data_IF_761195062409
#
_entry.id   IF_761195062409
#
_cell.length_a   1.000
_cell.length_b   1.000
_cell.length_c   1.000
_cell.angle_alpha   90.00
_cell.angle_beta   90.00
_cell.angle_gamma   90.00
#
_symmetry.space_group_name_H-M   'P 1'
#
loop_
_entity.id
_entity.type
_entity.pdbx_description
1 polymer ?
#
# COMPACT_ATOMS: atom_id res chain seq x y z
N UNK A 1 14.92 -6.10 -7.10
CA UNK A 1 15.26 -5.31 -8.61
C UNK A 1 15.50 -3.89 -8.89
N UNK A 2 14.31 -3.18 -9.46
CA UNK A 2 13.48 -1.70 -9.29
C UNK A 2 13.82 -0.81 -8.46
N UNK A 3 13.82 -1.19 -6.79
CA UNK A 3 14.25 -0.29 -6.16
C UNK A 3 16.17 -0.15 -6.33
N UNK A 4 16.87 -1.02 -6.32
CA UNK A 4 18.53 -0.68 -6.59
C UNK A 4 18.51 -0.45 -8.15
N UNK A 5 17.44 -0.90 -9.34
CA UNK A 5 17.88 0.02 -10.37
C UNK A 5 18.16 1.45 -10.04
N UNK A 6 17.00 2.29 -9.62
CA UNK A 6 16.38 3.21 -9.47
C UNK A 6 17.48 4.11 -8.34
N UNK A 7 18.09 3.46 -7.27
CA UNK A 7 18.66 4.14 -6.20
C UNK A 7 17.85 4.23 -5.14
N UNK A 8 16.92 3.29 -4.87
CA UNK A 8 15.44 3.55 -3.93
C UNK A 8 14.78 4.62 -4.45
N UNK A 9 14.87 5.27 -5.95
CA UNK A 9 13.55 5.78 -5.93
C UNK A 9 14.77 7.03 -6.30
N UNK A 10 16.04 7.68 -6.34
CA UNK A 10 17.12 8.39 -6.79
C UNK A 10 16.75 9.18 -8.13
N UNK A 11 17.04 8.11 -8.73
CA UNK A 11 16.25 8.06 -9.80
C UNK A 11 15.56 8.10 -10.91
N UNK A 12 14.60 9.63 -10.83
CA UNK A 12 13.11 9.64 -11.11
C UNK A 12 13.02 8.97 -12.23
N UNK A 13 13.78 9.16 -13.28
CA UNK A 13 13.60 8.24 -14.52
C UNK A 13 13.38 7.17 -14.73
N UNK A 14 13.75 6.39 -14.08
CA UNK A 14 13.44 5.22 -14.26
C UNK A 14 12.13 4.64 -13.31
N UNK A 15 11.63 5.33 -11.87
CA UNK A 15 10.43 5.42 -11.21
C UNK A 15 9.12 6.03 -12.27
N UNK A 16 9.47 6.86 -13.24
CA UNK A 16 8.48 8.16 -13.21
C UNK A 16 6.92 6.82 -14.07
N UNK A 17 7.99 6.11 -14.70
CA UNK A 17 6.94 5.12 -15.57
C UNK A 17 5.98 4.46 -14.35
N UNK A 18 5.60 4.40 -13.70
CA UNK A 18 5.50 3.56 -12.64
C UNK A 18 4.43 4.58 -11.99
N UNK A 19 4.78 6.00 -11.54
CA UNK A 19 4.16 7.17 -10.12
C UNK A 19 2.52 7.10 -10.64
N UNK A 20 1.92 7.64 -9.25
CA UNK A 20 0.56 7.13 -9.74
C UNK A 20 -0.10 8.02 -10.95
N UNK A 21 0.69 9.04 -11.00
CA UNK A 21 0.59 10.50 -12.34
C UNK A 21 2.20 10.44 -12.93
N UNK A 22 1.86 11.01 -14.49
CA UNK A 22 3.03 11.04 -14.96
C UNK A 22 4.26 12.50 -13.67
N UNK A 23 5.28 12.50 -14.18
CA UNK A 23 6.06 13.39 -13.24
C UNK A 23 6.69 13.85 -14.59
N UNK A 24 6.34 14.95 -14.21
CA UNK A 24 6.96 16.18 -15.73
C UNK A 24 8.58 16.79 -15.26
N UNK A 25 9.55 17.13 -15.79
CA UNK A 25 10.89 17.23 -15.16
C UNK A 25 10.73 18.63 -16.13
N UNK A 26 10.87 20.03 -15.89
CA UNK A 26 11.09 20.96 -16.61
C UNK A 26 12.77 21.22 -16.86
N UNK A 27 12.98 22.22 -17.93
CA UNK A 27 14.38 22.20 -18.57
C UNK A 27 15.40 22.74 -17.55
N UNK A 28 14.23 23.47 -16.28
CA UNK A 28 14.89 24.17 -14.85
C UNK A 28 14.72 23.24 -14.17
N UNK A 29 14.75 21.82 -13.82
CA UNK A 29 14.90 20.66 -13.22
C UNK A 29 13.60 21.12 -11.95
N UNK A 30 12.34 21.50 -12.48
CA UNK A 30 11.32 21.59 -11.86
C UNK A 30 10.47 20.51 -12.08
N UNK A 31 9.67 19.87 -11.02
CA UNK A 31 8.94 18.67 -10.99
C UNK A 31 7.37 19.39 -11.15
N UNK A 32 6.98 18.71 -12.33
CA UNK A 32 5.07 19.25 -12.09
C UNK A 32 4.80 17.55 -12.67
N UNK A 33 2.95 16.96 -12.00
CA UNK A 33 2.56 16.23 -12.25
C UNK A 33 1.29 16.52 -13.46
N UNK A 34 1.32 15.33 -14.21
CA UNK A 34 -0.38 15.51 -15.19
C UNK A 34 -0.92 15.78 -14.09
N UNK A 35 -2.68 15.79 -15.12
CA UNK A 35 -4.07 14.99 -13.83
C UNK A 35 -4.02 13.82 -14.43
N UNK A 36 -5.08 13.40 -12.86
CA UNK A 36 -5.08 12.31 -13.68
C UNK A 36 -6.13 11.82 -15.19
N UNK A 37 -6.80 13.00 -15.24
CA UNK A 37 -7.97 13.00 -16.60
C UNK A 37 -6.89 12.68 -17.80
N UNK A 38 -5.51 13.28 -17.45
CA UNK A 38 -4.62 13.85 -18.58
C UNK A 38 -4.03 11.72 -18.40
N UNK A 39 -3.92 10.95 -17.68
CA UNK A 39 -3.16 10.23 -17.41
C UNK A 39 -3.80 8.93 -17.80
N UNK A 40 -4.98 8.81 -16.98
CA UNK A 40 -5.82 8.21 -17.32
C UNK A 40 -6.77 7.88 -18.27
N UNK A 41 -7.26 8.83 -18.72
CA UNK A 41 -8.43 9.13 -19.45
C UNK A 41 -7.89 9.29 -20.66
N UNK A 42 -6.57 9.95 -20.88
CA UNK A 42 -6.27 10.51 -22.31
C UNK A 42 -4.83 9.78 -22.99
N UNK A 43 -4.50 9.10 -21.90
CA UNK A 43 -2.92 8.73 -22.22
C UNK A 43 -3.38 7.01 -22.25
N UNK A 44 -4.48 6.65 -21.63
CA UNK A 44 -4.97 5.22 -20.70
C UNK A 44 -3.33 4.65 -20.25
N UNK A 45 -2.61 5.35 -19.09
CA UNK A 45 -1.98 4.48 -17.86
C UNK A 45 -2.49 4.24 -16.89
N UNK A 46 -3.71 2.99 -17.33
CA UNK A 46 -3.99 2.42 -16.07
C UNK A 46 -3.50 1.74 -15.42
N UNK A 47 -2.20 0.99 -15.71
CA UNK A 47 -1.55 0.24 -14.74
C UNK A 47 -0.66 1.06 -13.58
N UNK A 48 -0.81 2.83 -13.69
CA UNK A 48 -0.19 3.52 -12.66
C UNK A 48 -1.32 4.01 -11.88
N UNK A 49 -2.41 2.90 -11.41
CA UNK A 49 -3.52 2.96 -10.49
C UNK A 49 -2.48 1.88 -9.20
N UNK A 50 -2.01 1.08 -9.69
CA UNK A 50 -1.58 -0.48 -8.62
C UNK A 50 0.28 -0.26 -8.60
N UNK A 51 0.78 0.21 -9.55
CA UNK A 51 2.23 0.56 -9.87
C UNK A 51 3.18 1.03 -9.01
N UNK A 52 3.05 2.13 -8.13
CA UNK A 52 3.64 2.63 -7.08
C UNK A 52 3.33 1.99 -6.03
N UNK A 53 2.51 0.55 -6.05
CA UNK A 53 3.02 -0.68 -4.76
C UNK A 53 4.58 -0.89 -4.86
N UNK A 54 5.21 -0.70 -6.17
CA UNK A 54 6.46 -1.47 -6.53
C UNK A 54 7.59 -0.29 -5.79
N UNK A 55 7.17 1.22 -5.76
CA UNK A 55 8.49 1.93 -5.44
C UNK A 55 8.84 1.75 -4.12
N UNK A 56 10.61 1.90 -3.76
CA UNK A 56 10.61 2.23 -2.49
C UNK A 56 11.83 2.99 -2.56
N UNK A 57 12.06 3.72 -1.25
CA UNK A 57 12.96 5.09 -1.23
C UNK A 57 14.20 4.61 -0.35
N UNK A 58 14.31 3.00 0.71
CA UNK A 58 15.01 2.64 1.07
C UNK A 58 15.18 1.25 1.52
N UNK A 59 16.27 0.93 1.67
CA UNK A 59 16.61 -0.72 1.51
C UNK A 59 15.96 -1.25 2.51
N UNK A 60 15.55 -0.30 4.23
CA UNK A 60 14.82 -1.00 5.07
C UNK A 60 13.44 -0.88 4.74
N UNK A 61 13.00 0.04 4.10
CA UNK A 61 11.62 0.26 3.64
C UNK A 61 11.16 -1.31 2.74
N UNK A 62 12.01 -1.68 1.54
CA UNK A 62 12.03 -2.51 1.07
C UNK A 62 11.65 -3.65 2.04
N UNK A 63 12.58 -4.08 2.59
CA UNK A 63 13.07 -5.16 3.23
C UNK A 63 11.86 -5.57 4.29
N UNK A 64 11.32 -4.00 4.93
CA UNK A 64 10.34 -4.68 5.60
C UNK A 64 8.98 -4.26 5.15
N UNK A 65 8.92 -3.95 4.41
CA UNK A 65 7.67 -4.68 3.64
C UNK A 65 7.98 -5.77 2.75
N UNK A 66 8.63 -6.46 1.76
CA UNK A 66 8.65 -7.89 1.86
C UNK A 66 8.19 -8.74 3.00
N UNK A 67 9.21 -8.54 4.10
CA UNK A 67 8.76 -9.35 5.38
C UNK A 67 7.27 -9.57 5.91
N UNK A 68 6.97 -8.33 6.09
CA UNK A 68 5.02 -8.36 6.12
C UNK A 68 4.57 -8.91 5.27
N UNK A 69 4.85 -8.90 4.01
CA UNK A 69 3.72 -9.30 2.70
C UNK A 69 4.03 -9.92 2.39
N UNK A 70 5.42 -11.49 3.15
CA UNK A 70 5.45 -12.77 3.01
C UNK A 70 4.42 -13.38 4.16
N UNK A 71 4.76 -12.50 5.76
CA UNK A 71 4.45 -13.88 6.82
C UNK A 71 2.72 -13.60 6.81
N UNK A 72 2.17 -12.46 6.61
CA UNK A 72 0.35 -11.68 6.09
C UNK A 72 0.13 -12.98 4.89
N UNK A 73 1.08 -12.65 3.69
CA UNK A 73 0.41 -13.52 2.60
C UNK A 73 0.78 -14.99 2.35
N UNK A 74 1.39 -15.69 3.15
CA UNK A 74 1.45 -16.89 3.59
C UNK A 74 -0.03 -17.74 4.31
N UNK A 75 -0.13 -17.08 5.22
CA UNK A 75 -1.21 -17.08 6.18
C UNK A 75 -2.51 -17.10 5.14
N UNK A 76 -2.47 -16.08 4.93
CA UNK A 76 -3.98 -15.53 3.89
C UNK A 76 -4.14 -16.69 2.60
N UNK A 77 -3.02 -16.45 1.93
CA UNK A 77 -3.29 -17.28 0.66
C UNK A 77 -3.14 -18.73 1.22
N UNK A 78 -2.44 -19.63 2.11
CA UNK A 78 -2.72 -20.76 2.89
C UNK A 78 -4.85 -21.23 3.30
N UNK A 79 -5.01 -19.96 3.86
CA UNK A 79 -6.31 -20.20 4.55
C UNK A 79 -7.24 -19.92 3.44
N UNK A 80 -7.31 -18.58 2.26
CA UNK A 80 -8.44 -18.29 2.13
C UNK A 80 -8.06 -18.26 0.27
N UNK A 81 -6.92 -18.67 -0.07
CA UNK A 81 -6.51 -19.30 -1.14
C UNK A 81 -5.98 -17.93 -1.94
N UNK A 82 -5.49 -18.28 -2.85
CA UNK A 82 -4.71 -17.23 -3.98
C UNK A 82 -5.01 -15.99 -4.22
N UNK A 83 -6.40 -16.55 -4.78
CA UNK A 83 -7.11 -15.81 -5.59
C UNK A 83 -7.68 -14.62 -4.81
N UNK A 84 -8.33 -14.95 -3.57
CA UNK A 84 -8.63 -14.32 -2.83
C UNK A 84 -7.19 -13.28 -2.36
N UNK A 85 -6.07 -13.69 -2.08
CA UNK A 85 -4.93 -12.73 -1.92
C UNK A 85 -4.67 -11.76 -2.72
N UNK A 86 -4.74 -12.45 -4.30
CA UNK A 86 -4.22 -11.45 -5.26
C UNK A 86 -5.84 -10.00 -5.41
N UNK A 87 -6.72 -10.89 -5.21
CA UNK A 87 -7.78 -9.74 -5.01
C UNK A 87 -7.59 -8.55 -4.22
N UNK A 88 -7.39 -9.02 -2.83
CA UNK A 88 -6.68 -8.22 -1.71
C UNK A 88 -5.98 -7.20 -2.28
N UNK A 89 -4.55 -7.46 -2.04
CA UNK A 89 -3.53 -6.92 -3.12
C UNK A 89 -3.73 -5.80 -4.65
N UNK A 90 -4.16 -6.17 -5.22
CA UNK A 90 -5.10 -5.57 -6.43
C UNK A 90 -5.68 -4.20 -5.55
N UNK A 91 -7.22 -4.60 -4.89
CA UNK A 91 -8.08 -4.02 -4.49
C UNK A 91 -7.64 -2.84 -3.53
N UNK A 92 -6.83 -3.21 -2.32
CA UNK A 92 -6.27 -3.07 -1.88
C UNK A 92 -4.72 -1.38 -2.11
N UNK A 93 -4.19 -2.13 -3.14
CA UNK A 93 -2.83 -1.06 -3.53
C UNK A 93 -3.75 -0.16 -4.70
N UNK A 94 -4.87 -0.48 -5.07
CA UNK A 94 -5.83 0.72 -6.18
C UNK A 94 -5.92 1.55 -5.39
N UNK A 95 -6.61 1.06 -3.78
CA UNK A 95 -7.42 2.16 -2.91
C UNK A 95 -6.48 3.51 -2.27
N UNK A 96 -5.55 2.35 -1.91
CA UNK A 96 -4.05 3.28 -1.32
C UNK A 96 -3.16 4.43 -1.75
N UNK A 97 -2.90 3.89 -3.15
CA UNK A 97 -2.48 4.84 -3.96
C UNK A 97 -3.63 5.82 -4.54
N UNK A 98 -4.88 5.93 -4.36
CA UNK A 98 -5.72 6.65 -5.42
C UNK A 98 -6.30 7.38 -3.98
N UNK A 99 -6.20 6.95 -2.46
CA UNK A 99 -6.79 7.94 -1.44
C UNK A 99 -5.29 8.73 -0.89
N UNK A 100 -3.60 8.00 -1.13
CA UNK A 100 -2.52 9.04 -1.30
C UNK A 100 -3.05 10.66 -1.58
N UNK A 101 -2.86 10.25 -3.15
CA UNK A 101 -3.00 11.06 -4.35
C UNK A 101 -3.50 11.90 -3.96
N UNK A 102 -4.99 11.70 -3.59
CA UNK A 102 -6.52 12.40 -3.58
C UNK A 102 -6.51 12.83 -2.77
N UNK A 103 -5.17 12.74 -1.71
CA UNK A 103 -5.27 13.99 -0.41
C UNK A 103 -3.87 14.91 -0.56
N UNK A 104 -3.09 14.35 -1.14
CA UNK A 104 -1.77 15.27 -1.22
C UNK A 104 -1.22 15.91 -2.15
N UNK A 105 -1.91 15.24 -3.42
CA UNK A 105 -1.90 16.04 -4.94
C UNK A 105 -0.35 15.45 -5.47
N UNK A 106 0.12 14.58 -4.98
CA UNK A 106 1.73 14.34 -5.22
C UNK A 106 1.86 12.81 -5.61
N UNK A 107 2.45 12.46 -6.96
CA UNK A 107 2.72 11.36 -7.22
C UNK A 107 4.10 10.87 -6.96
N UNK A 108 4.52 11.19 -6.37
CA UNK A 108 6.40 11.09 -5.47
C UNK A 108 5.92 10.13 -4.16
N UNK A 109 5.07 9.25 -4.58
CA UNK A 109 4.66 8.19 -3.00
C UNK A 109 4.82 6.59 -3.78
N UNK A 110 4.92 5.96 -2.60
CA UNK A 110 5.30 4.02 -3.64
C UNK A 110 5.52 3.21 -2.32
N UNK A 111 5.30 1.84 -2.13
CA UNK A 111 5.74 0.88 -1.53
C UNK A 111 4.13 -0.21 -1.18
N UNK A 112 4.63 -1.35 -0.54
CA UNK A 112 3.82 -2.01 -0.11
C UNK A 112 2.88 -1.99 0.95
N UNK A 113 3.35 -0.88 1.85
CA UNK A 113 2.38 -0.85 3.30
C UNK A 113 1.50 -0.35 3.44
N UNK A 114 0.71 0.16 2.08
CA UNK A 114 -0.51 0.57 1.70
C UNK A 114 -1.57 -0.61 1.67
N UNK A 115 -1.12 -1.80 1.22
CA UNK A 115 -1.38 -3.18 0.85
C UNK A 115 -1.51 -4.10 2.21
N UNK A 116 -0.05 -3.84 2.68
CA UNK A 116 0.15 -4.69 4.09
C UNK A 116 -0.84 -3.96 5.27
N UNK A 117 -0.84 -2.61 5.12
CA UNK A 117 -2.67 -2.76 5.88
C UNK A 117 -3.57 -2.75 5.35
N UNK A 118 -3.87 -3.08 4.20
CA UNK A 118 -5.38 -3.81 3.56
C UNK A 118 -5.16 -5.11 4.17
N UNK A 119 -4.09 -6.13 4.09
CA UNK A 119 -3.67 -7.17 4.63
C UNK A 119 -3.89 -7.23 6.06
N UNK A 120 -3.54 -6.44 7.01
CA UNK A 120 -3.93 -6.31 8.82
C UNK A 120 -5.64 -6.15 8.63
N UNK A 121 -5.92 -4.95 7.87
CA UNK A 121 -7.10 -4.66 8.07
C UNK A 121 -8.22 -5.99 7.48
N UNK A 122 -8.17 -6.65 6.87
CA UNK A 122 -8.82 -7.82 6.25
C UNK A 122 -8.59 -8.99 7.53
N UNK A 123 -7.23 -9.22 7.68
CA UNK A 123 -7.37 -10.55 8.73
C UNK A 123 -7.96 -9.80 10.44
N UNK A 124 -7.60 -8.41 10.29
CA UNK A 124 -8.35 -8.30 12.16
C UNK A 124 -10.14 -8.28 11.95
N UNK A 125 -10.86 -8.23 10.64
CA UNK A 125 -11.80 -8.35 11.02
C UNK A 125 -12.57 -9.83 10.81
N UNK A 126 -11.94 -10.32 10.04
CA UNK A 126 -12.04 -11.96 10.23
C UNK A 126 -11.72 -12.78 11.15
N UNK A 127 -10.73 -12.08 12.08
CA UNK A 127 -10.35 -13.12 13.34
C UNK A 127 -11.24 -12.23 14.61
N UNK A 128 -11.87 -10.98 14.38
CA UNK A 128 -12.76 -10.74 15.45
C UNK A 128 -14.17 -11.63 15.24
N UNK A 129 -13.92 -12.42 14.66
CA UNK A 129 -15.38 -12.83 14.00
C UNK A 129 -15.48 -14.38 14.27
N UNK A 130 -14.12 -15.31 14.45
CA UNK A 130 -13.80 -16.27 14.68
C UNK A 130 -13.46 -16.57 16.11
N UNK A 131 -14.24 -18.04 16.35
CA UNK A 131 -13.85 -18.76 17.74
C UNK A 131 -12.57 -19.14 17.77
N UNK A 132 -11.55 -19.21 16.90
CA UNK A 132 -10.01 -19.69 16.91
C UNK A 132 -9.34 -18.29 16.18
N UNK A 133 -8.34 -18.28 16.43
CA UNK A 133 -7.20 -17.31 16.06
C UNK A 133 -7.34 -17.68 14.70
N UNK A 134 -7.61 -17.39 13.27
CA UNK A 134 -7.83 -17.65 11.89
C UNK A 134 -6.32 -17.71 11.19
N UNK A 135 -5.98 -16.57 11.82
CA UNK A 135 -4.35 -16.49 11.03
C UNK A 135 -3.45 -16.72 11.97
N UNK A 136 -3.96 -17.06 12.98
CA UNK A 136 -2.76 -16.93 14.41
C UNK A 136 -1.00 -15.79 14.59
N UNK A 137 -1.98 -14.75 14.53
CA UNK A 137 -1.34 -13.57 14.43
C UNK A 137 -1.03 -13.53 16.17
N UNK A 138 0.01 -12.43 16.45
CA UNK A 138 0.23 -12.16 17.94
C UNK A 138 -0.63 -11.07 17.74
N UNK A 139 -1.76 -11.13 19.21
CA UNK A 139 -2.27 -10.31 19.17
C UNK A 139 -2.35 -8.84 19.43
N UNK A 140 -1.09 -8.18 20.01
CA UNK A 140 -0.41 -6.82 19.83
C UNK A 140 -0.51 -6.56 18.47
N UNK A 141 -0.07 -7.42 17.58
CA UNK A 141 0.19 -7.21 15.46
C UNK A 141 -1.23 -5.72 15.44
N UNK A 142 -2.02 -6.41 15.89
CA UNK A 142 -3.05 -5.05 15.03
C UNK A 142 -2.99 -3.52 16.27
N UNK A 143 -2.93 -3.51 17.50
CA UNK A 143 -2.51 -2.94 18.05
C UNK A 143 -1.02 -2.00 17.63
N UNK A 144 -0.24 -2.77 17.51
CA UNK A 144 1.29 -1.81 17.19
C UNK A 144 0.96 -1.38 15.88
N UNK A 145 0.30 -1.99 14.82
CA UNK A 145 -0.14 -1.13 13.37
C UNK A 145 -0.90 -0.02 13.65
N UNK A 146 -2.05 -0.31 14.26
CA UNK A 146 -3.15 1.39 14.39
C UNK A 146 -2.02 2.00 15.11
N UNK A 147 -1.23 2.00 16.16
CA UNK A 147 -0.25 2.89 16.81
C UNK A 147 0.40 3.37 15.91
N UNK A 148 1.14 2.37 15.11
CA UNK A 148 2.40 2.64 13.54
C UNK A 148 1.93 3.93 13.09
N UNK A 149 0.52 3.91 12.90
CA UNK A 149 -0.39 4.69 11.75
C UNK A 149 -0.85 5.58 12.16
N UNK A 150 -1.29 5.97 13.80
CA UNK A 150 -1.31 7.10 13.95
C UNK A 150 0.65 8.03 14.32
N UNK A 151 1.04 7.25 14.78
CA UNK A 151 2.41 7.93 14.71
C UNK A 151 3.02 8.52 13.59
N UNK A 152 2.77 7.46 12.11
CA UNK A 152 2.93 8.81 10.66
C UNK A 152 2.36 9.64 10.76
N UNK A 153 0.89 10.14 11.00
CA UNK A 153 -0.26 10.97 11.42
C UNK A 153 0.17 11.98 12.24
N UNK A 154 0.92 12.05 12.60
CA UNK A 154 1.53 12.97 14.34
C UNK A 154 2.98 13.42 13.74
N UNK A 155 3.75 12.94 12.41
CA UNK A 155 5.01 13.41 12.47
C UNK A 155 5.89 12.66 13.04
N UNK A 156 5.93 11.51 13.99
CA UNK A 156 7.00 11.34 14.99
C UNK A 156 7.65 10.07 14.31
N UNK A 157 7.04 9.40 13.62
CA UNK A 157 7.96 8.68 12.63
C UNK A 157 8.91 9.23 11.60
N UNK A 158 8.42 10.11 11.16
CA UNK A 158 9.53 11.68 10.35
C UNK A 158 11.04 11.94 11.52
N UNK A 159 10.64 12.29 12.63
CA UNK A 159 11.19 12.93 13.55
C UNK A 159 12.57 11.63 14.13
N UNK A 160 12.03 10.18 14.00
CA UNK A 160 13.04 9.05 13.79
C UNK A 160 13.84 8.58 12.82
N UNK A 161 13.78 9.42 11.86
CA UNK A 161 14.82 9.14 10.57
C UNK A 161 14.27 8.03 9.64
N UNK A 162 12.64 7.46 9.95
CA UNK A 162 11.87 6.81 8.80
C UNK A 162 11.66 7.70 7.72
N UNK A 163 11.48 9.03 7.72
CA UNK A 163 11.69 9.94 6.22
C UNK A 163 9.83 10.53 5.72
N UNK A 164 9.79 10.98 4.99
CA UNK A 164 8.30 11.27 4.75
C UNK A 164 7.39 9.85 4.25
N UNK A 165 6.32 9.55 4.95
CA UNK A 165 5.71 8.39 5.35
C UNK A 165 4.18 8.73 4.47
N UNK A 166 3.60 7.87 3.36
CA UNK A 166 2.45 7.80 2.86
C UNK A 166 1.26 7.77 3.73
N UNK A 167 1.25 7.89 4.69
CA UNK A 167 0.10 7.52 5.66
C UNK A 167 -1.31 7.82 5.25
N UNK A 168 -1.76 8.36 4.09
CA UNK A 168 -3.16 8.20 3.38
C UNK A 168 -2.94 7.07 2.69
N UNK A 169 -2.31 6.38 2.01
CA UNK A 169 -2.19 5.13 1.68
C UNK A 169 -2.26 3.52 2.79
N UNK A 170 -1.58 4.24 3.83
CA UNK A 170 -1.48 3.31 5.06
C UNK A 170 -3.04 3.37 4.61
N UNK A 171 -3.47 4.15 5.58
CA UNK A 171 -5.06 4.34 5.94
C UNK A 171 -6.43 3.51 4.81
N UNK A 172 -5.72 4.00 3.75
CA UNK A 172 -6.49 4.02 2.58
C UNK A 172 -6.23 2.55 2.11
N UNK A 173 -5.12 1.66 2.81
CA UNK A 173 -5.35 -0.02 2.17
C UNK A 173 -5.83 -0.43 3.63
N UNK A 174 -5.92 0.62 4.93
CA UNK A 174 -6.37 -0.11 6.06
C UNK A 174 -7.87 -0.53 5.55
N UNK A 175 -8.94 0.44 5.11
CA UNK A 175 -9.87 0.69 4.81
C UNK A 175 -10.86 0.24 4.15
N UNK A 176 -9.82 0.16 3.36
CA UNK A 176 -10.58 -1.09 1.65
C UNK A 176 -9.99 -2.69 2.46
N UNK A 177 -9.55 -3.09 3.15
CA UNK A 177 -8.58 -4.49 3.52
C UNK A 177 -10.06 -4.77 4.72
N UNK A 178 -10.77 -3.68 5.34
CA UNK A 178 -11.76 -3.75 6.07
C UNK A 178 -13.12 -3.99 4.82
N UNK A 179 -12.85 -3.74 4.38
CA UNK A 179 -14.11 -3.39 3.48
C UNK A 179 -14.35 -4.57 2.80
N UNK A 180 -13.04 -5.02 1.80
CA UNK A 180 -13.08 -6.54 1.49
C UNK A 180 -13.24 -7.56 2.14
N UNK A 181 -12.86 -7.25 3.72
CA UNK A 181 -13.14 -8.86 4.40
C UNK A 181 -14.91 -9.10 4.71
N UNK A 182 -15.79 -7.71 4.97
CA UNK A 182 -16.56 -7.64 4.97
C UNK A 182 -17.53 -8.19 4.04
N UNK A 183 -17.37 -7.82 2.54
CA UNK A 183 -17.91 -8.39 1.18
C UNK A 183 -17.39 -9.77 1.54
N UNK A 184 -16.00 -10.53 1.62
CA UNK A 184 -15.93 -11.67 1.33
C UNK A 184 -16.36 -12.81 2.36
N UNK A 185 -16.75 -12.11 3.81
CA UNK A 185 -17.72 -12.51 4.70
C UNK A 185 -19.28 -13.05 4.27
N UNK A 186 -19.49 -11.95 3.95
CA UNK A 186 -21.11 -11.67 3.53
C UNK A 186 -20.77 -13.39 2.01
N UNK A 187 -20.30 -13.16 1.34
CA UNK A 187 -20.16 -13.43 -0.12
C UNK A 187 -19.92 -15.64 0.48
N UNK A 188 -19.04 -15.69 0.87
CA UNK A 188 -18.03 -17.15 1.36
C UNK A 188 -19.23 -17.95 2.59
N UNK A 189 -20.24 -17.34 3.27
CA UNK A 189 -20.84 -17.66 4.28
C UNK A 189 -20.34 -18.34 5.56
N UNK A 190 -19.47 -18.39 5.43
CA UNK A 190 -17.71 -19.09 6.23
C UNK A 190 -17.53 -18.51 7.48
N UNK A 191 -18.43 -18.18 8.81
CA UNK A 191 -17.60 -18.25 10.04
C UNK A 191 -18.22 -18.50 10.85
#
# INVERSE_FOLDING_TARGET
MLAFLSNFGSVIAIIEPITFTKILISNQGLFSTTSMTQTFLNENQWWRLISPIFIHFSFAHLAFNCLWIYILGEKIERIDGTITFILIIASTGIFSNFLQYFWTGSSLFGGLSGVIYGLIGYCMILEMDSEFDRYQLPPGLYLFMIVWLLFGFIGLLELFGFGSIANFAHLGGLLSGVMFAMIYKNLSGRI
#
